data_IF_368147267247
#
_entry.id   IF_368147267247
#
_cell.length_a   1.000
_cell.length_b   1.000
_cell.length_c   1.000
_cell.angle_alpha   90.00
_cell.angle_beta   90.00
_cell.angle_gamma   90.00
#
_symmetry.space_group_name_H-M   'P 1'
#
loop_
_entity.id
_entity.type
_entity.pdbx_description
1 polymer ?
#
# COMPACT_ATOMS: atom_id res chain seq x y z
N UNK A 1 -5.78 26.03 6.04
CA UNK A 1 -3.92 25.98 6.35
C UNK A 1 -3.63 26.73 7.64
N UNK A 2 -4.32 25.83 8.80
CA UNK A 2 -4.20 25.68 10.28
C UNK A 2 -2.74 25.55 10.74
N UNK A 3 -2.45 24.41 9.96
CA UNK A 3 -0.92 23.59 10.54
C UNK A 3 0.54 24.81 10.26
N UNK A 4 0.29 26.08 9.57
CA UNK A 4 1.87 26.53 9.57
C UNK A 4 1.93 27.63 10.67
N UNK A 5 0.58 27.96 10.96
CA UNK A 5 0.26 28.52 12.27
C UNK A 5 0.53 28.18 13.56
N UNK A 6 0.06 26.90 13.73
CA UNK A 6 0.57 26.02 14.82
C UNK A 6 2.06 26.13 14.78
N UNK A 7 2.75 25.99 14.30
CA UNK A 7 4.27 25.37 13.99
C UNK A 7 4.95 26.71 14.46
N UNK A 8 4.12 28.23 13.73
CA UNK A 8 5.10 29.68 14.85
C UNK A 8 4.55 29.55 15.99
N UNK A 9 3.67 29.12 16.88
CA UNK A 9 2.65 29.36 17.72
C UNK A 9 4.29 28.85 18.78
N UNK A 10 4.33 27.27 18.23
CA UNK A 10 5.09 26.40 19.46
C UNK A 10 6.45 26.90 19.63
N UNK A 11 7.01 27.14 18.48
CA UNK A 11 8.22 27.92 18.15
C UNK A 11 8.37 29.08 18.98
N UNK A 12 7.74 30.25 19.52
CA UNK A 12 7.65 31.43 20.07
C UNK A 12 7.06 31.29 21.50
N UNK A 13 6.10 29.91 22.18
CA UNK A 13 6.44 29.45 23.63
C UNK A 13 7.13 28.85 23.97
N UNK A 14 8.38 27.83 23.32
CA UNK A 14 9.70 27.56 24.23
C UNK A 14 10.27 28.71 24.75
N UNK A 15 10.31 30.06 24.41
CA UNK A 15 10.75 31.15 24.68
C UNK A 15 10.43 31.58 25.79
N UNK A 16 9.23 30.81 26.64
CA UNK A 16 8.61 31.57 28.33
C UNK A 16 8.66 30.32 29.25
N UNK A 17 8.58 30.83 30.77
CA UNK A 17 8.81 29.90 31.47
C UNK A 17 7.89 29.00 31.66
N UNK A 18 8.40 27.57 31.53
CA UNK A 18 6.92 26.34 31.89
C UNK A 18 5.73 26.53 32.12
N UNK A 19 5.23 27.65 33.41
CA UNK A 19 4.03 27.66 33.96
C UNK A 19 3.12 28.10 33.24
N UNK A 20 3.22 29.17 32.90
CA UNK A 20 1.63 29.66 31.84
C UNK A 20 1.26 29.03 30.61
N UNK A 21 2.18 27.94 30.34
CA UNK A 21 1.95 27.19 29.17
C UNK A 21 1.34 26.54 28.77
N UNK A 22 1.12 25.88 30.00
CA UNK A 22 0.31 24.55 30.16
C UNK A 22 -1.27 24.99 30.77
N UNK A 23 -1.36 25.47 31.10
CA UNK A 23 -2.92 26.45 31.50
C UNK A 23 -3.54 26.79 30.15
N UNK A 24 -3.26 27.58 29.02
CA UNK A 24 -3.29 27.77 27.88
C UNK A 24 -3.72 26.08 27.03
N UNK A 25 -2.75 25.94 26.85
CA UNK A 25 -3.26 24.39 26.45
C UNK A 25 -4.38 23.57 26.98
N UNK A 26 -4.15 23.55 28.17
CA UNK A 26 -5.37 22.43 29.03
C UNK A 26 -6.76 23.20 27.98
N UNK A 27 -7.21 25.29 27.74
CA UNK A 27 -7.80 25.70 27.56
C UNK A 27 -8.10 25.63 26.20
N UNK A 28 -7.42 25.01 24.69
CA UNK A 28 -7.41 24.82 24.05
C UNK A 28 -7.65 23.54 23.55
N UNK A 29 -7.64 22.06 24.76
CA UNK A 29 -7.69 20.99 24.83
C UNK A 29 -6.45 20.09 23.83
N UNK A 30 -4.93 20.88 24.18
CA UNK A 30 -4.08 20.96 23.44
C UNK A 30 -3.30 20.07 24.07
N UNK A 31 -2.76 18.79 24.31
CA UNK A 31 -1.86 17.75 24.97
C UNK A 31 -0.40 18.58 25.18
N UNK A 32 -0.82 18.57 26.99
CA UNK A 32 0.86 19.10 27.54
C UNK A 32 2.03 18.46 26.91
N UNK A 33 3.17 19.39 26.69
CA UNK A 33 4.22 18.59 26.15
C UNK A 33 4.87 17.77 26.54
N UNK A 34 5.11 17.14 28.24
CA UNK A 34 5.19 16.35 28.92
C UNK A 34 4.43 14.89 28.84
N UNK A 35 3.55 15.46 27.78
CA UNK A 35 2.94 14.04 27.67
C UNK A 35 2.60 13.16 25.98
N UNK A 36 3.33 14.40 25.59
CA UNK A 36 4.22 13.55 24.23
C UNK A 36 5.01 12.92 23.88
N UNK A 37 5.78 11.95 25.43
CA UNK A 37 6.35 10.94 25.31
C UNK A 37 5.80 10.05 25.50
N UNK A 38 4.49 10.35 25.97
CA UNK A 38 3.65 8.50 26.70
C UNK A 38 2.35 8.78 25.61
N UNK A 39 1.82 9.26 25.03
CA UNK A 39 1.03 9.11 23.87
C UNK A 39 1.34 8.84 22.32
N UNK A 40 3.37 8.92 22.40
CA UNK A 40 3.70 8.27 21.43
C UNK A 40 3.74 6.92 21.46
N UNK A 41 3.74 6.74 22.76
CA UNK A 41 3.53 4.92 22.62
C UNK A 41 2.46 3.90 22.53
N UNK A 42 1.24 4.03 22.32
CA UNK A 42 0.29 3.42 21.88
C UNK A 42 -0.05 3.94 20.39
N UNK A 43 0.77 4.08 19.41
CA UNK A 43 0.97 3.06 17.99
C UNK A 43 1.89 3.08 17.02
N UNK A 44 2.94 2.58 17.43
CA UNK A 44 4.00 2.02 16.85
C UNK A 44 4.04 0.30 17.53
N UNK A 45 3.88 -0.33 17.80
CA UNK A 45 4.20 -1.65 18.07
C UNK A 45 3.97 -2.01 15.91
N UNK A 46 4.74 -1.38 15.25
CA UNK A 46 5.01 -2.35 14.08
C UNK A 46 6.30 -2.27 13.49
N UNK A 47 7.58 -2.56 13.96
CA UNK A 47 8.46 -3.08 13.61
C UNK A 47 9.86 -1.99 12.81
N UNK A 48 9.95 -1.27 13.72
CA UNK A 48 11.14 -0.58 13.17
C UNK A 48 12.74 -0.61 13.31
N UNK A 49 12.92 -1.67 12.50
CA UNK A 49 13.43 -2.43 11.75
C UNK A 49 12.93 -3.12 10.28
N UNK A 50 13.32 -1.91 9.44
CA UNK A 50 13.29 -2.22 7.68
C UNK A 50 14.67 -3.27 7.70
N UNK A 51 13.85 -4.09 7.06
CA UNK A 51 14.92 -5.19 6.65
C UNK A 51 15.79 -4.24 5.68
N UNK A 52 17.41 -4.62 6.30
CA UNK A 52 18.62 -4.34 5.44
C UNK A 52 18.84 -4.56 3.71
N UNK A 53 18.60 -3.85 3.25
CA UNK A 53 18.85 -4.21 1.56
C UNK A 53 17.37 -3.34 1.06
N UNK A 54 16.50 -3.52 1.90
CA UNK A 54 15.03 -2.52 1.22
C UNK A 54 15.39 -1.30 0.58
N UNK A 55 14.78 -1.43 -0.96
CA UNK A 55 14.79 -0.06 -1.36
C UNK A 55 13.68 0.84 -1.09
N UNK A 56 12.56 0.41 -0.98
CA UNK A 56 11.00 0.93 -0.55
C UNK A 56 9.79 -0.44 -0.52
N UNK A 57 9.05 0.65 0.57
CA UNK A 57 7.96 -0.26 1.01
C UNK A 57 6.70 -0.18 0.15
N UNK A 58 6.07 -0.81 -0.56
CA UNK A 58 4.50 -0.53 -0.67
C UNK A 58 3.42 -0.91 0.47
N UNK A 59 2.75 -0.49 0.39
CA UNK A 59 1.09 -0.75 0.70
C UNK A 59 -0.03 -1.28 -0.29
N UNK A 60 -0.57 -1.82 0.11
CA UNK A 60 -1.51 -2.46 -1.32
C UNK A 60 -2.96 -2.11 -0.78
N UNK A 61 -3.26 -1.93 -1.73
CA UNK A 61 -5.08 -2.70 -1.24
C UNK A 61 -5.32 -4.06 -1.56
N UNK A 62 -6.69 -4.40 -0.43
CA UNK A 62 -6.77 -5.57 -0.28
C UNK A 62 -6.60 -6.31 -1.76
N UNK A 63 -5.71 -7.32 -1.38
CA UNK A 63 -5.68 -8.53 -2.68
C UNK A 63 -6.78 -9.64 -3.22
N UNK A 64 -7.10 -9.57 -4.46
CA UNK A 64 -8.36 -10.08 -5.05
C UNK A 64 -7.45 -11.83 -5.09
N UNK A 65 -8.16 -12.40 -5.29
CA UNK A 65 -7.87 -14.30 -5.31
C UNK A 65 -7.37 -14.04 -6.96
N UNK A 66 -8.10 -13.44 -7.61
CA UNK A 66 -7.70 -13.62 -8.76
C UNK A 66 -5.87 -12.91 -9.46
N UNK A 67 -5.71 -11.83 -8.23
CA UNK A 67 -4.48 -11.88 -8.37
C UNK A 67 -3.17 -12.20 -7.77
N UNK A 68 -3.50 -13.40 -7.56
CA UNK A 68 -2.74 -14.44 -6.90
C UNK A 68 -2.51 -15.38 -8.46
N UNK A 69 -1.29 -15.35 -8.66
CA UNK A 69 -1.14 -16.37 -10.74
C UNK A 69 -0.89 -17.50 -9.58
N UNK A 70 0.57 -17.52 -9.03
CA UNK A 70 0.78 -19.19 -8.54
C UNK A 70 1.36 -18.62 -7.33
N UNK A 71 2.08 -20.09 -6.67
CA UNK A 71 2.52 -19.90 -5.29
C UNK A 71 3.57 -18.80 -4.76
N UNK A 72 4.36 -18.28 -5.83
CA UNK A 72 5.72 -17.55 -5.88
C UNK A 72 5.12 -15.83 -5.98
N UNK A 73 4.27 -16.05 -7.06
CA UNK A 73 4.20 -14.71 -7.76
C UNK A 73 2.64 -14.07 -7.42
N UNK A 74 2.80 -12.66 -7.14
CA UNK A 74 1.31 -12.30 -6.34
C UNK A 74 1.25 -10.86 -7.15
N UNK A 75 0.29 -10.39 -8.24
CA UNK A 75 -0.02 -9.12 -8.48
C UNK A 75 -0.74 -8.33 -7.28
N UNK A 76 -0.18 -7.06 -7.01
CA UNK A 76 -0.89 -6.51 -5.80
C UNK A 76 -0.93 -4.97 -6.50
N UNK A 77 -2.18 -4.26 -6.14
CA UNK A 77 -2.16 -2.89 -6.60
C UNK A 77 -2.20 -2.07 -5.23
N UNK A 78 -1.41 -0.75 -5.56
CA UNK A 78 -1.17 0.39 -5.10
C UNK A 78 -1.67 1.71 -5.32
N UNK A 79 -2.59 2.15 -4.42
CA UNK A 79 -3.31 3.14 -4.49
C UNK A 79 -2.61 4.37 -5.17
N UNK A 80 -3.08 5.13 -5.71
CA UNK A 80 -2.46 6.22 -6.71
C UNK A 80 -2.76 7.64 -5.90
N UNK A 81 -3.48 7.80 -4.88
CA UNK A 81 -3.52 8.25 -3.65
C UNK A 81 -2.55 8.35 -2.40
N UNK A 82 -1.45 7.34 -2.75
CA UNK A 82 -0.38 7.47 -1.95
C UNK A 82 0.97 8.56 -3.33
N UNK A 83 1.46 9.35 -1.84
CA UNK A 83 2.40 10.57 -2.36
C UNK A 83 3.22 10.15 -3.02
N UNK A 84 3.73 9.41 -2.99
CA UNK A 84 4.96 8.52 -3.29
C UNK A 84 4.45 8.22 -4.58
N UNK A 85 3.10 7.42 -5.19
CA UNK A 85 2.96 7.02 -6.70
C UNK A 85 1.96 8.24 -7.32
N UNK A 86 1.27 8.76 -6.15
CA UNK A 86 0.98 10.57 -7.10
C UNK A 86 1.78 11.12 -8.06
N UNK A 87 2.81 11.05 -7.41
CA UNK A 87 4.08 12.12 -8.39
C UNK A 87 4.53 11.28 -9.33
N UNK A 88 4.46 10.22 -9.81
CA UNK A 88 4.91 9.24 -10.94
C UNK A 88 4.02 8.81 -12.00
N UNK A 89 2.60 9.36 -11.67
CA UNK A 89 1.36 9.37 -12.50
C UNK A 89 1.85 9.78 -14.26
N UNK A 90 1.50 9.41 -15.07
CA UNK A 90 1.62 10.21 -16.42
C UNK A 90 0.37 10.78 -16.44
N UNK A 91 0.28 12.13 -17.41
CA UNK A 91 -0.31 13.09 -17.34
C UNK A 91 -2.07 12.31 -18.26
N UNK A 92 -1.37 11.35 -19.11
CA UNK A 92 -1.97 10.77 -19.79
C UNK A 92 -2.90 9.78 -19.19
N UNK A 93 -2.49 9.10 -18.40
CA UNK A 93 -3.05 7.95 -17.42
C UNK A 93 -4.50 8.74 -16.32
N UNK A 94 -4.72 10.33 -16.47
CA UNK A 94 -5.26 11.11 -15.56
C UNK A 94 -6.05 11.82 -16.36
N UNK A 95 -6.00 11.70 -17.53
CA UNK A 95 -6.43 12.22 -18.72
C UNK A 95 -7.62 11.17 -18.92
N UNK A 96 -6.99 9.86 -19.21
CA UNK A 96 -7.39 8.92 -19.66
C UNK A 96 -8.88 8.19 -18.58
N UNK A 97 -8.34 8.07 -17.20
CA UNK A 97 -9.16 7.77 -16.31
C UNK A 97 -9.91 8.87 -16.59
N UNK A 98 -10.40 10.31 -16.21
CA UNK A 98 -11.43 10.65 -16.36
C UNK A 98 -12.26 11.07 -17.50
N UNK A 99 -11.57 11.15 -18.68
CA UNK A 99 -11.74 10.68 -19.68
C UNK A 99 -12.98 9.33 -20.09
N UNK A 100 -12.84 8.28 -19.27
CA UNK A 100 -13.61 6.90 -19.17
C UNK A 100 -14.63 7.15 -18.33
N UNK A 101 -14.30 7.80 -16.94
CA UNK A 101 -15.44 8.36 -16.33
C UNK A 101 -16.48 9.30 -16.80
N UNK A 102 -16.18 10.00 -17.81
CA UNK A 102 -17.22 10.57 -18.98
C UNK A 102 -17.85 9.65 -19.73
N UNK A 103 -16.91 8.55 -19.95
CA UNK A 103 -17.57 7.59 -21.11
C UNK A 103 -18.96 6.74 -20.70
N UNK A 104 -18.36 6.47 -19.44
CA UNK A 104 -19.59 5.81 -18.86
C UNK A 104 -20.70 6.58 -18.46
N UNK A 105 -20.32 7.54 -17.59
CA UNK A 105 -21.75 8.58 -17.74
C UNK A 105 -22.50 8.63 -19.09
N UNK A 106 -21.88 8.85 -19.92
CA UNK A 106 -22.81 8.48 -21.44
C UNK A 106 -23.17 7.81 -21.74
N UNK A 107 -22.89 6.66 -21.07
CA UNK A 107 -23.02 4.99 -21.20
C UNK A 107 -22.57 4.42 -23.27
N UNK A 108 -21.38 5.10 -23.39
CA UNK A 108 -20.64 4.84 -24.28
C UNK A 108 -19.44 3.79 -23.62
N UNK A 109 -19.48 2.63 -23.76
CA UNK A 109 -19.03 1.62 -23.59
C UNK A 109 -17.77 1.49 -24.18
N UNK A 110 -17.94 1.48 -25.53
CA UNK A 110 -16.74 1.17 -26.46
C UNK A 110 -15.75 1.75 -26.12
N UNK A 111 -16.12 3.51 -25.78
CA UNK A 111 -14.99 4.31 -25.49
C UNK A 111 -14.25 4.05 -24.35
N UNK A 112 -15.35 3.75 -23.18
CA UNK A 112 -14.51 3.29 -22.06
C UNK A 112 -13.58 2.23 -22.15
N UNK A 113 -14.26 1.39 -22.59
CA UNK A 113 -13.15 0.25 -22.76
C UNK A 113 -11.84 0.28 -23.59
N UNK A 114 -12.32 1.45 -24.35
CA UNK A 114 -10.91 1.52 -25.06
C UNK A 114 -9.79 2.12 -24.57
N UNK A 115 -10.37 3.12 -23.34
CA UNK A 115 -9.83 4.00 -22.54
C UNK A 115 -8.92 3.11 -21.16
N UNK A 116 -9.64 1.97 -21.12
CA UNK A 116 -9.42 0.76 -20.05
C UNK A 116 -8.28 0.64 -20.28
N UNK A 117 -7.99 -0.12 -22.23
CA UNK A 117 -6.93 -0.66 -22.26
C UNK A 117 -5.56 0.41 -22.36
N UNK A 118 -5.88 1.55 -22.75
CA UNK A 118 -4.84 2.16 -22.67
C UNK A 118 -4.66 2.27 -21.28
N UNK A 119 -5.54 2.83 -20.08
CA UNK A 119 -4.71 2.64 -18.73
C UNK A 119 -3.87 1.44 -18.29
N UNK A 120 -5.10 0.14 -18.80
CA UNK A 120 -4.40 -1.00 -18.36
C UNK A 120 -2.89 -1.22 -18.90
N UNK A 121 -2.53 -0.99 -20.16
CA UNK A 121 -1.64 -0.80 -20.80
C UNK A 121 -0.69 0.26 -20.22
N UNK A 122 -0.68 1.31 -19.94
CA UNK A 122 0.34 1.73 -18.62
C UNK A 122 0.26 1.19 -17.50
N UNK A 123 -0.34 0.44 -17.27
CA UNK A 123 -0.45 -0.30 -15.86
C UNK A 123 -0.70 -0.28 -14.85
N UNK A 124 -1.76 0.81 -14.73
CA UNK A 124 -2.81 1.11 -13.87
C UNK A 124 -4.26 0.71 -14.43
N UNK A 125 -4.97 0.39 -13.01
CA UNK A 125 -6.54 0.39 -13.39
C UNK A 125 -7.10 0.77 -12.04
N UNK A 126 -8.20 1.44 -12.81
CA UNK A 126 -9.59 1.86 -11.86
C UNK A 126 -9.76 0.65 -10.98
N UNK A 127 -10.33 0.56 -10.11
CA UNK A 127 -10.71 -0.20 -8.87
C UNK A 127 -11.67 0.20 -7.92
N UNK A 128 -11.89 -0.49 -7.19
CA UNK A 128 -13.18 0.18 -6.17
C UNK A 128 -12.52 -0.22 -5.03
N UNK A 129 -12.10 0.80 -4.43
CA UNK A 129 -11.48 1.59 -2.98
C UNK A 129 -12.96 0.26 -1.98
N UNK A 130 -12.38 0.08 -0.58
CA UNK A 130 -12.62 -0.31 0.47
C UNK A 130 -14.06 0.79 0.80
N UNK A 131 -13.90 1.81 0.51
CA UNK A 131 -15.38 2.34 0.64
C UNK A 131 -16.05 2.53 -0.84
N UNK A 132 -16.37 1.47 -1.76
CA UNK A 132 -16.61 1.50 -2.72
C UNK A 132 -16.71 3.22 -3.82
N UNK A 133 -15.64 3.66 -4.06
CA UNK A 133 -14.81 4.58 -4.29
C UNK A 133 -14.38 3.82 -5.79
N UNK A 134 -14.44 4.43 -6.93
CA UNK A 134 -13.43 4.31 -7.80
C UNK A 134 -12.17 5.23 -7.56
N UNK A 135 -11.37 4.20 -7.33
CA UNK A 135 -9.70 4.81 -7.55
C UNK A 135 -8.72 4.34 -8.61
N UNK A 136 -7.72 4.99 -8.87
CA UNK A 136 -6.65 4.82 -9.99
C UNK A 136 -6.10 4.05 -8.89
N UNK A 137 -5.70 2.45 -9.26
CA UNK A 137 -4.35 1.83 -9.16
C UNK A 137 -3.18 1.69 -9.84
N UNK A 138 -2.22 1.36 -9.14
CA UNK A 138 -1.00 0.98 -9.89
C UNK A 138 -0.76 -0.63 -9.73
N UNK A 139 -0.53 -1.15 -10.59
CA UNK A 139 -0.31 -2.57 -11.03
C UNK A 139 1.38 -2.80 -10.57
N UNK A 140 1.29 -3.87 -9.41
CA UNK A 140 2.95 -4.30 -9.24
C UNK A 140 2.85 -5.79 -9.58
N UNK A 141 3.00 -6.37 -9.72
CA UNK A 141 4.45 -7.55 -10.12
C UNK A 141 4.97 -8.05 -8.69
N UNK A 142 4.95 -9.29 -8.26
CA UNK A 142 5.52 -9.31 -6.91
C UNK A 142 6.27 -10.72 -6.97
N UNK A 143 7.46 -10.82 -6.82
CA UNK A 143 8.14 -12.25 -6.65
C UNK A 143 8.62 -12.74 -5.03
N UNK A 144 7.94 -13.42 -4.62
CA UNK A 144 8.69 -13.72 -2.82
C UNK A 144 9.96 -13.98 -2.90
N UNK A 145 10.36 -13.15 -2.33
CA UNK A 145 12.30 -13.89 -2.29
C UNK A 145 12.28 -14.88 -1.27
N UNK A 146 13.01 -16.29 -1.83
CA UNK A 146 13.42 -17.40 -1.27
C UNK A 146 11.93 -18.24 -1.08
N UNK A 147 11.21 -17.86 -2.14
CA UNK A 147 10.15 -18.76 -1.48
C UNK A 147 10.42 -19.33 -3.53
N UNK A 148 10.53 -20.92 -3.61
CA UNK A 148 10.34 -21.26 -5.20
C UNK A 148 9.57 -21.99 -5.11
N UNK A 149 8.16 -21.75 -5.19
CA UNK A 149 7.26 -22.83 -5.47
C UNK A 149 7.12 -23.24 -6.94
N UNK A 150 6.84 -24.38 -6.56
CA UNK A 150 7.04 -25.86 -7.87
C UNK A 150 5.84 -25.11 -8.71
N UNK A 151 6.55 -24.39 -9.88
CA UNK A 151 4.95 -24.23 -11.03
C UNK A 151 3.76 -24.55 -10.41
N UNK A 152 2.47 -23.84 -10.57
CA UNK A 152 1.28 -24.42 -10.88
C UNK A 152 0.66 -25.84 -11.27
N UNK A 153 1.65 -26.81 -12.02
CA UNK A 153 1.41 -27.83 -12.71
C UNK A 153 2.14 -28.64 -11.98
N UNK A 154 2.76 -28.57 -10.47
CA UNK A 154 3.00 -28.94 -9.50
C UNK A 154 1.97 -30.20 -9.12
N UNK A 155 1.90 -31.40 -8.02
CA UNK A 155 0.88 -31.38 -7.21
C UNK A 155 0.82 -30.26 -6.13
N UNK A 156 1.84 -30.43 -5.52
CA UNK A 156 1.40 -29.06 -4.60
C UNK A 156 1.68 -27.60 -4.80
N UNK A 157 2.06 -27.27 -5.84
CA UNK A 157 1.69 -25.97 -6.77
C UNK A 157 0.44 -25.57 -6.35
N UNK A 158 -0.77 -26.33 -6.58
CA UNK A 158 -1.81 -25.82 -6.15
C UNK A 158 -2.20 -25.49 -4.56
N UNK A 159 -1.45 -26.28 -3.85
CA UNK A 159 -1.99 -26.21 -2.09
C UNK A 159 -0.96 -24.88 -1.78
N UNK A 160 0.09 -24.53 -1.88
CA UNK A 160 0.61 -23.49 -2.04
C UNK A 160 -0.08 -22.05 -2.46
N UNK A 161 -0.65 -22.25 -3.47
CA UNK A 161 -1.62 -21.12 -4.01
C UNK A 161 -3.17 -20.65 -3.47
N UNK A 162 -3.53 -22.27 -3.25
CA UNK A 162 -4.53 -21.49 -1.67
C UNK A 162 -4.32 -21.56 -0.79
N UNK A 163 -2.99 -22.01 -0.29
CA UNK A 163 -2.77 -21.36 1.07
C UNK A 163 -2.40 -19.69 1.29
N UNK A 164 -1.80 -19.31 0.14
CA UNK A 164 -1.34 -17.82 -0.01
C UNK A 164 -2.15 -17.37 0.01
N UNK A 165 -3.58 -17.54 -0.93
CA UNK A 165 -4.65 -17.11 -1.12
C UNK A 165 -5.53 -16.87 0.16
N UNK A 166 -5.43 -17.94 1.19
CA UNK A 166 -6.13 -17.99 2.43
C UNK A 166 -5.74 -17.03 3.11
N UNK A 167 -4.41 -16.32 2.96
CA UNK A 167 -3.59 -15.61 3.91
C UNK A 167 -3.72 -14.11 3.45
N UNK A 168 -3.82 -13.60 1.93
CA UNK A 168 -3.70 -12.41 1.63
C UNK A 168 -5.04 -12.13 1.57
N UNK A 169 -5.99 -13.02 1.05
CA UNK A 169 -7.40 -12.52 0.36
C UNK A 169 -8.00 -11.32 1.54
N UNK A 170 -8.38 -10.06 0.42
CA UNK A 170 -9.18 -9.49 1.29
C UNK A 170 -8.32 -8.51 2.39
N UNK A 171 -7.40 -8.59 2.32
CA UNK A 171 -6.38 -7.65 3.36
C UNK A 171 -5.39 -7.15 2.54
N UNK A 172 -4.99 -5.74 3.43
CA UNK A 172 -4.09 -4.90 2.52
C UNK A 172 -2.84 -5.37 3.01
N UNK A 173 -1.77 -5.74 2.23
CA UNK A 173 -0.42 -6.06 2.40
C UNK A 173 0.45 -4.82 2.43
N UNK A 174 1.35 -5.13 3.14
CA UNK A 174 2.80 -4.60 3.42
C UNK A 174 3.92 -5.51 2.52
N UNK A 175 4.91 -4.72 1.46
CA UNK A 175 5.65 -5.42 0.88
C UNK A 175 6.73 -4.55 1.03
N UNK A 176 7.75 -5.08 1.18
CA UNK A 176 9.01 -4.73 1.09
C UNK A 176 10.08 -5.22 -0.46
N UNK A 177 10.32 -4.09 -0.92
CA UNK A 177 10.73 -4.26 -2.15
C UNK A 177 12.59 -3.90 -2.27
N UNK A 178 13.38 -5.48 -2.42
CA UNK A 178 14.54 -5.09 -2.41
C UNK A 178 15.59 -4.71 -3.93
N UNK A 179 14.47 -5.28 -4.94
CA UNK A 179 15.03 -4.72 -6.29
C UNK A 179 13.83 -5.40 -7.49
N UNK A 180 14.44 -5.41 -8.67
CA UNK A 180 13.34 -5.75 -9.92
C UNK A 180 14.36 -6.86 -10.33
N UNK A 181 13.68 -7.74 -10.94
CA UNK A 181 14.25 -9.33 -11.83
C UNK A 181 13.88 -8.87 -13.08
N UNK A 182 14.74 -9.60 -14.05
CA UNK A 182 14.97 -9.20 -15.54
C UNK A 182 13.75 -9.15 -15.95
N UNK A 183 12.59 -9.85 -15.72
CA UNK A 183 11.29 -9.81 -16.13
C UNK A 183 10.42 -8.74 -16.10
N UNK A 184 10.84 -7.57 -15.11
CA UNK A 184 10.59 -5.67 -14.44
C UNK A 184 9.22 -6.65 -13.45
N UNK A 185 9.40 -7.77 -12.88
CA UNK A 185 8.78 -8.24 -11.39
C UNK A 185 10.01 -8.00 -10.00
N UNK A 186 9.09 -6.91 -9.29
CA UNK A 186 9.88 -6.91 -7.80
C UNK A 186 9.83 -7.99 -6.94
N UNK A 187 11.14 -8.03 -6.59
CA UNK A 187 11.09 -9.03 -5.81
C UNK A 187 11.33 -8.75 -4.23
N UNK A 188 10.72 -9.29 -3.73
CA UNK A 188 9.85 -8.35 -1.77
C UNK A 188 9.73 -9.51 -0.99
N UNK A 189 9.72 -9.00 -0.06
CA UNK A 189 9.21 -9.85 1.40
C UNK A 189 7.62 -9.08 1.69
N UNK A 190 6.33 -10.42 1.86
CA UNK A 190 5.37 -9.47 2.30
C UNK A 190 4.59 -10.39 3.58
N UNK A 191 4.25 -9.07 4.14
CA UNK A 191 3.82 -9.04 5.16
C UNK A 191 2.13 -8.71 5.59
N UNK A 192 1.44 -9.53 6.11
CA UNK A 192 0.11 -9.84 6.00
C UNK A 192 -0.20 -9.16 7.66
N UNK A 193 -0.46 -7.80 8.06
CA UNK A 193 -0.77 -7.14 9.46
C UNK A 193 0.02 -7.90 10.43
N UNK A 194 1.25 -7.41 10.02
CA UNK A 194 2.42 -7.70 11.03
C UNK A 194 2.63 -9.66 10.85
N UNK A 195 2.25 -10.27 10.04
CA UNK A 195 2.59 -11.72 9.84
C UNK A 195 3.67 -11.71 8.55
N UNK A 196 4.63 -12.25 9.01
CA UNK A 196 5.75 -13.04 7.57
C UNK A 196 4.55 -13.92 6.34
N UNK A 197 4.36 -13.33 5.52
CA UNK A 197 3.92 -14.32 4.63
C UNK A 197 4.42 -15.64 4.63
N UNK A 198 5.77 -15.54 3.57
CA UNK A 198 6.61 -17.07 3.16
C UNK A 198 6.92 -17.68 4.33
N UNK A 199 7.23 -16.67 5.43
CA UNK A 199 7.19 -17.86 6.93
C UNK A 199 5.98 -18.82 7.24
N UNK A 200 4.97 -18.55 6.97
CA UNK A 200 3.54 -19.20 7.23
C UNK A 200 3.87 -20.24 6.20
N UNK A 201 3.92 -20.02 4.89
CA UNK A 201 4.27 -20.88 3.76
C UNK A 201 5.19 -21.96 4.24
N UNK A 202 6.10 -21.22 4.24
CA UNK A 202 7.45 -22.48 4.61
C UNK A 202 6.69 -23.70 5.83
N UNK A 203 6.16 -22.88 6.78
CA UNK A 203 5.67 -23.74 8.02
C UNK A 203 4.62 -24.80 7.59
N UNK A 204 3.88 -24.53 6.50
CA UNK A 204 2.89 -25.25 6.29
C UNK A 204 3.55 -26.48 4.82
N UNK A 205 4.91 -26.42 4.75
CA UNK A 205 5.38 -26.94 3.67
C UNK A 205 4.72 -26.89 2.19
N UNK A 206 4.39 -25.71 1.88
CA UNK A 206 4.22 -24.86 0.17
C UNK A 206 5.16 -24.34 -0.13
N UNK A 207 6.15 -25.15 0.21
CA UNK A 207 7.49 -23.98 -0.46
C UNK A 207 8.99 -25.01 -0.55
#
# INVERSE_FOLDING_TARGET
>A
MPEQAARLIVQTLKRHHKVDVEGLLAFYGLPAPHTLEVAAEVSSAADSSTPDGVKYQLQTLPVDVKAIADGDTVTVYVDTSDPREAANIPREVHEATTAQAKARAVTDYKKADALQKTIVAAGYRVINGPNNEETLAKKYRIRLRGIDASESAMPYGKEAKEELVKLVQGKPLKVYVYGDDMYGRSVGDIYCSGTFVQEKMLRKGCA
#
